data_IF_648597926712
#
_entry.id   IF_648597926712
#
_cell.length_a   1.000
_cell.length_b   1.000
_cell.length_c   1.000
_cell.angle_alpha   90.00
_cell.angle_beta   90.00
_cell.angle_gamma   90.00
#
_symmetry.space_group_name_H-M   'P 1'
#
loop_
_entity.id
_entity.type
_entity.pdbx_description
1 polymer ?
#
# COMPACT_ATOMS: atom_id res chain seq x y z
N UNK A 1 11.39 -9.70 -10.37
CA UNK A 1 9.92 -9.47 -10.18
C UNK A 1 10.14 -8.33 -8.61
N UNK A 2 9.81 -7.44 -8.74
CA UNK A 2 9.43 -6.56 -7.34
C UNK A 2 8.65 -6.93 -6.95
N UNK A 3 8.70 -6.66 -5.18
CA UNK A 3 7.55 -6.98 -4.51
C UNK A 3 6.39 -6.48 -4.53
N UNK A 4 6.17 -5.42 -4.99
CA UNK A 4 5.09 -4.48 -5.80
C UNK A 4 4.67 -5.01 -7.19
N UNK A 5 4.95 -5.50 -8.19
CA UNK A 5 4.46 -6.37 -8.95
C UNK A 5 4.02 -7.80 -8.74
N UNK A 6 4.64 -8.08 -7.65
CA UNK A 6 4.25 -9.49 -7.31
C UNK A 6 2.79 -9.63 -6.44
N UNK A 7 2.61 -8.26 -6.05
CA UNK A 7 1.45 -8.07 -5.24
C UNK A 7 0.29 -7.70 -6.40
N UNK A 8 0.69 -6.90 -7.75
CA UNK A 8 0.11 -6.71 -8.76
C UNK A 8 -0.74 -7.93 -9.23
N UNK A 9 0.50 -9.32 -9.71
CA UNK A 9 0.27 -9.93 -10.12
C UNK A 9 -1.05 -10.49 -9.34
N UNK A 10 -0.99 -10.53 -8.01
CA UNK A 10 -1.82 -11.68 -7.43
C UNK A 10 -3.01 -10.45 -7.19
N UNK A 11 -3.53 -9.52 -7.45
CA UNK A 11 -4.58 -8.85 -7.62
C UNK A 11 -5.28 -8.92 -8.27
N UNK A 12 -4.59 -8.76 -9.89
CA UNK A 12 -5.40 -9.60 -10.97
C UNK A 12 -5.81 -10.93 -11.08
N UNK A 13 -4.84 -11.83 -10.59
CA UNK A 13 -5.40 -13.36 -10.46
C UNK A 13 -6.94 -13.50 -9.88
N UNK A 14 -6.57 -12.14 -8.21
CA UNK A 14 -8.20 -12.81 -7.56
C UNK A 14 -8.89 -11.65 -7.67
N UNK A 15 -8.97 -10.83 -8.66
CA UNK A 15 -9.79 -9.75 -8.85
C UNK A 15 -10.07 -8.75 -8.08
N UNK A 16 -8.82 -8.02 -7.60
CA UNK A 16 -8.74 -7.32 -6.07
C UNK A 16 -9.00 -5.79 -6.83
N UNK A 17 -9.61 -5.22 -7.11
CA UNK A 17 -9.21 -3.63 -7.56
C UNK A 17 -8.12 -2.59 -7.00
N UNK A 18 -8.28 -2.76 -5.11
CA UNK A 18 -7.18 -1.98 -4.90
C UNK A 18 -6.38 -2.59 -3.49
N UNK A 19 -5.58 -2.26 -3.07
CA UNK A 19 -5.39 -2.46 -1.68
C UNK A 19 -4.77 -1.06 -1.26
N UNK A 20 -5.24 -0.97 0.17
CA UNK A 20 -4.99 0.09 0.89
C UNK A 20 -4.08 -0.40 1.90
N UNK A 21 -2.37 0.11 1.72
CA UNK A 21 -1.48 -0.41 2.82
C UNK A 21 -1.22 0.88 4.07
N UNK A 22 -1.70 0.54 4.91
CA UNK A 22 -1.26 1.07 6.04
C UNK A 22 -0.14 1.08 6.91
N UNK A 23 0.11 -0.37 7.33
CA UNK A 23 0.87 -0.93 8.01
C UNK A 23 2.72 -0.48 7.92
N UNK A 24 3.22 0.10 9.03
CA UNK A 24 4.78 0.05 8.72
C UNK A 24 5.70 -0.93 7.86
N UNK A 25 5.20 -2.20 8.31
CA UNK A 25 6.01 -3.43 7.95
C UNK A 25 5.75 -3.61 6.42
N UNK A 26 4.19 -3.46 6.36
CA UNK A 26 3.94 -3.94 4.43
C UNK A 26 4.60 -2.67 3.06
N UNK A 27 4.79 -1.17 4.02
CA UNK A 27 4.80 -0.28 3.33
C UNK A 27 6.62 -0.13 3.49
N UNK A 28 6.98 -0.48 4.24
CA UNK A 28 8.31 -0.93 3.99
C UNK A 28 8.60 -2.01 2.81
N UNK A 29 8.53 -3.27 2.91
CA UNK A 29 8.34 -4.11 2.05
C UNK A 29 7.96 -3.65 0.58
N UNK A 30 6.94 -3.26 0.29
CA UNK A 30 6.67 -2.31 -1.14
C UNK A 30 7.32 -1.83 -1.81
N UNK A 31 7.84 -0.56 -0.52
CA UNK A 31 8.88 0.68 -1.22
C UNK A 31 10.00 0.66 -0.90
N UNK A 32 10.53 0.42 -0.01
CA UNK A 32 11.86 -0.16 0.52
C UNK A 32 11.82 1.42 1.61
N UNK A 33 11.37 2.07 1.78
CA UNK A 33 11.02 3.15 2.57
C UNK A 33 10.67 2.98 4.32
N UNK A 34 11.49 3.30 5.20
CA UNK A 34 11.67 3.16 6.70
C UNK A 34 10.72 4.37 7.70
N UNK A 35 10.32 4.63 6.67
CA UNK A 35 8.96 5.61 7.77
C UNK A 35 7.52 5.29 7.45
N UNK A 36 6.74 5.95 8.09
CA UNK A 36 5.49 4.99 8.34
C UNK A 36 4.10 6.46 8.37
N UNK A 37 4.39 7.23 8.31
CA UNK A 37 3.54 8.59 8.45
C UNK A 37 2.76 8.69 7.32
N UNK A 38 1.99 7.48 6.93
CA UNK A 38 1.62 7.58 5.05
C UNK A 38 0.41 6.61 5.03
N UNK A 39 0.25 6.55 3.20
CA UNK A 39 -0.32 5.35 2.79
C UNK A 39 0.19 4.69 1.58
N UNK A 40 0.25 3.56 1.59
CA UNK A 40 0.44 2.99 -0.19
C UNK A 40 -1.07 2.65 -0.89
N UNK A 41 -1.38 2.72 -1.45
CA UNK A 41 -2.62 2.33 -2.52
C UNK A 41 -2.16 2.13 -4.03
N UNK A 42 -1.90 0.63 -3.62
CA UNK A 42 -1.85 -0.42 -4.92
C UNK A 42 -2.98 -0.78 -5.37
N UNK A 43 -3.12 -0.49 -6.64
CA UNK A 43 -4.18 -0.59 -7.96
C UNK A 43 -2.98 -1.73 -8.97
N UNK A 44 -3.86 -2.87 -9.58
CA UNK A 44 -3.44 -3.86 -10.78
C UNK A 44 -2.35 -3.14 -12.08
N UNK A 45 -2.41 -1.92 -12.13
CA UNK A 45 -1.45 -1.50 -13.00
C UNK A 45 -1.25 0.41 -12.31
N UNK A 46 -1.11 0.60 -11.60
CA UNK A 46 -0.94 1.73 -10.85
C UNK A 46 -0.25 1.40 -9.23
N UNK A 47 0.31 2.38 -8.74
CA UNK A 47 0.94 2.46 -7.25
C UNK A 47 1.31 3.84 -7.01
N UNK A 48 0.62 3.96 -5.61
CA UNK A 48 0.84 5.55 -5.51
C UNK A 48 1.48 5.20 -3.37
N UNK A 49 2.11 6.03 -3.28
CA UNK A 49 2.33 6.30 -1.73
C UNK A 49 2.38 8.10 -1.41
N UNK A 50 1.62 8.00 -0.64
CA UNK A 50 1.27 9.53 0.01
C UNK A 50 2.08 9.55 1.59
N UNK A 51 3.02 10.63 0.93
CA UNK A 51 4.13 10.92 2.02
C UNK A 51 3.63 12.51 2.36
N UNK A 52 3.81 12.77 3.74
CA UNK A 52 3.97 14.09 3.96
C UNK A 52 5.31 15.16 3.27
N UNK A 53 5.30 16.36 3.62
CA UNK A 53 6.82 16.53 3.10
C UNK A 53 7.72 16.77 3.35
N UNK A 54 7.93 16.36 5.13
CA UNK A 54 9.13 15.97 5.33
C UNK A 54 10.13 14.59 5.17
N UNK A 55 9.15 13.96 4.30
CA UNK A 55 9.78 12.79 3.94
C UNK A 55 9.81 12.87 2.14
N UNK A 56 9.50 13.37 1.22
CA UNK A 56 8.57 13.75 0.01
C UNK A 56 10.00 13.57 -1.17
N UNK A 57 11.13 14.38 -0.39
CA UNK A 57 12.60 13.86 -1.78
C UNK A 57 12.51 12.63 -0.88
N UNK A 58 13.52 12.30 0.02
CA UNK A 58 13.63 10.88 0.37
C UNK A 58 12.50 9.59 -0.87
N UNK A 59 11.16 9.66 -0.33
CA UNK A 59 10.23 9.31 -1.00
C UNK A 59 10.04 8.79 -2.55
N UNK A 60 10.45 10.30 -3.44
CA UNK A 60 10.28 10.24 -4.52
C UNK A 60 12.00 9.47 -5.11
N UNK A 61 12.72 9.78 -4.21
CA UNK A 61 14.67 9.03 -4.77
C UNK A 61 14.26 7.61 -4.74
N UNK A 62 13.29 7.01 -3.58
CA UNK A 62 13.84 5.54 -3.28
C UNK A 62 12.01 4.98 -4.12
N UNK A 63 10.67 5.42 -3.63
CA UNK A 63 9.50 4.59 -4.36
C UNK A 63 9.78 5.06 -6.02
N UNK A 64 9.74 6.48 -6.59
CA UNK A 64 10.41 6.20 -7.83
C UNK A 64 10.88 5.25 -8.49
N UNK A 65 11.81 4.88 -8.34
CA UNK A 65 12.87 3.76 -8.95
C UNK A 65 11.74 2.39 -8.90
N UNK A 66 10.87 2.31 -7.59
CA UNK A 66 10.06 1.19 -7.40
C UNK A 66 8.47 1.08 -8.64
N UNK A 67 8.54 1.91 -9.02
CA UNK A 67 7.20 2.18 -10.09
C UNK A 67 6.25 3.00 -9.44
N UNK A 68 6.23 3.40 -7.77
CA UNK A 68 5.24 3.92 -7.35
C UNK A 68 5.49 5.30 -7.68
N UNK A 69 4.14 5.74 -7.52
CA UNK A 69 3.80 7.56 -8.06
C UNK A 69 3.65 8.22 -6.58
N UNK A 70 4.86 9.03 -6.16
CA UNK A 70 4.73 9.73 -4.59
C UNK A 70 3.60 10.97 -4.70
N UNK A 71 2.53 11.03 -4.03
CA UNK A 71 1.89 12.03 -3.76
C UNK A 71 1.79 12.80 -2.47
N UNK A 72 1.99 13.83 -2.72
CA UNK A 72 1.62 14.71 -1.46
C UNK A 72 0.89 14.82 -1.23
N UNK A 73 0.08 14.87 0.23
CA UNK A 73 -1.37 14.99 0.06
C UNK A 73 -1.89 16.36 0.65
N UNK A 74 -3.15 17.25 -0.15
CA UNK A 74 -3.45 18.51 -0.01
C UNK A 74 -4.45 18.09 0.64
N UNK A 75 -5.01 18.75 1.96
CA UNK A 75 -6.00 18.15 2.64
C UNK A 75 -6.09 17.18 3.59
N UNK A 76 -4.84 16.46 3.59
CA UNK A 76 -5.30 15.52 4.60
C UNK A 76 -5.02 13.86 3.84
N UNK A 77 -4.38 13.39 4.45
CA UNK A 77 -3.92 11.77 3.71
C UNK A 77 -5.52 10.97 3.04
N UNK A 78 -6.24 10.59 3.88
CA UNK A 78 -7.32 10.24 3.69
C UNK A 78 -8.15 11.00 2.64
N UNK A 79 -8.96 11.85 2.93
CA UNK A 79 -9.03 13.07 1.34
C UNK A 79 -8.35 12.99 0.36
N UNK A 80 -7.02 12.41 -0.07
CA UNK A 80 -6.12 12.48 -0.75
C UNK A 80 -7.05 10.48 -1.41
N UNK A 81 -6.39 9.97 -0.77
CA UNK A 81 -6.75 8.43 -0.66
C UNK A 81 -8.25 8.61 -1.52
N UNK A 82 -9.67 9.08 -1.23
CA UNK A 82 -10.71 9.42 -1.65
C UNK A 82 -10.65 10.17 -3.12
N UNK A 83 -9.64 10.71 -3.16
CA UNK A 83 -9.64 11.38 -4.71
C UNK A 83 -9.24 9.97 -5.82
N UNK A 84 -7.87 9.53 -5.24
CA UNK A 84 -7.23 8.36 -5.90
C UNK A 84 -8.04 7.42 -6.69
N UNK A 85 -9.14 7.14 -5.71
CA UNK A 85 -10.44 5.89 -5.70
C UNK A 85 -11.38 6.30 -6.75
N UNK A 86 -12.02 7.49 -6.57
CA UNK A 86 -12.82 8.32 -7.67
C UNK A 86 -11.86 8.77 -8.70
N UNK A 87 -10.82 8.65 -8.93
CA UNK A 87 -10.19 8.80 -10.34
C UNK A 87 -9.92 7.30 -10.88
N UNK A 88 -9.73 6.60 -10.09
CA UNK A 88 -9.36 5.01 -10.84
C UNK A 88 -10.82 4.24 -10.84
N UNK A 89 -12.26 4.34 -10.13
CA UNK A 89 -13.49 4.57 -10.42
C UNK A 89 -13.13 2.72 -9.24
N UNK A 90 -12.67 2.89 -8.03
CA UNK A 90 -12.62 1.71 -7.61
C UNK A 90 -13.52 1.93 -6.52
N UNK A 91 -14.34 0.89 -6.08
CA UNK A 91 -15.28 0.52 -5.53
C UNK A 91 -15.29 -0.73 -4.60
N UNK A 92 -14.62 -1.55 -4.42
CA UNK A 92 -14.08 -2.25 -3.65
C UNK A 92 -12.53 -2.24 -3.49
N UNK A 93 -12.29 -1.51 -1.77
CA UNK A 93 -10.94 -1.10 -1.29
C UNK A 93 -10.52 -2.45 -0.13
N UNK A 94 -9.57 -3.59 -0.56
CA UNK A 94 -9.01 -3.98 0.17
C UNK A 94 -8.05 -3.18 1.72
N UNK A 95 -8.33 -3.44 2.48
CA UNK A 95 -7.67 -2.73 3.36
C UNK A 95 -6.90 -3.39 4.59
N UNK A 96 -6.07 -3.13 5.63
CA UNK A 96 -5.54 -4.58 6.21
C UNK A 96 -5.98 -4.29 8.00
N UNK A 97 -6.98 -5.64 8.04
CA UNK A 97 -7.80 -5.49 8.96
C UNK A 97 -7.70 -6.53 10.11
N UNK A 98 -5.79 -6.84 10.06
CA UNK A 98 -5.51 -7.53 10.78
C UNK A 98 -4.80 -5.96 12.10
N UNK A 99 -4.49 -5.25 11.28
CA UNK A 99 -3.73 -3.78 12.00
C UNK A 99 -4.95 -2.59 11.80
N UNK A 100 -5.51 -2.17 11.18
CA UNK A 100 -6.28 -1.46 11.36
C UNK A 100 -7.43 -1.21 12.57
N UNK A 101 -7.65 -0.29 12.74
CA UNK A 101 -8.20 -0.07 14.09
C UNK A 101 -9.65 0.33 13.84
N UNK A 102 -10.87 -0.36 14.86
CA UNK A 102 -11.34 0.13 14.47
C UNK A 102 -12.41 1.65 14.31
N UNK A 103 -11.81 2.38 14.64
CA UNK A 103 -11.52 3.90 14.80
C UNK A 103 -11.14 4.49 13.48
N UNK A 104 -10.05 4.10 12.84
CA UNK A 104 -9.81 4.02 11.50
C UNK A 104 -10.71 3.65 10.59
N UNK A 105 -11.22 2.29 10.75
CA UNK A 105 -12.33 1.73 9.78
C UNK A 105 -13.34 2.40 9.34
N UNK A 106 -13.80 3.06 10.73
CA UNK A 106 -14.91 4.27 10.69
C UNK A 106 -14.47 5.25 9.88
N UNK A 107 -13.46 5.74 9.94
CA UNK A 107 -12.85 6.53 9.20
C UNK A 107 -12.88 6.60 7.69
N UNK A 108 -11.82 4.95 7.45
CA UNK A 108 -12.44 5.20 5.74
C UNK A 108 -13.50 4.56 5.56
N UNK A 109 -14.64 4.33 6.30
CA UNK A 109 -16.48 3.95 5.33
C UNK A 109 -16.72 5.37 5.52
N UNK A 110 -16.62 6.63 6.52
CA UNK A 110 -16.95 8.08 6.61
C UNK A 110 -16.16 8.41 5.27
N UNK A 111 -14.96 8.45 5.09
CA UNK A 111 -14.23 9.63 3.62
C UNK A 111 -14.18 8.62 2.24
N UNK A 112 -14.52 7.32 1.95
CA UNK A 112 -15.10 6.79 1.04
C UNK A 112 -16.17 6.03 0.99
N UNK A 113 -17.39 7.08 0.84
CA UNK A 113 -18.66 7.02 0.33
C UNK A 113 -18.48 6.11 -0.83
N UNK A 114 -19.83 5.02 -0.50
CA UNK A 114 -19.12 3.90 -2.49
C UNK A 114 -18.34 3.17 -2.73
N UNK A 115 -17.33 3.20 -1.58
CA UNK A 115 -16.21 2.14 -1.24
C UNK A 115 -16.33 0.92 -0.83
N UNK A 116 -16.58 -0.33 -1.19
CA UNK A 116 -16.75 -1.16 0.08
C UNK A 116 -15.51 -1.49 0.35
N UNK A 117 -16.01 -1.54 1.48
CA UNK A 117 -14.00 -2.15 2.18
C UNK A 117 -14.29 -3.44 2.84
N UNK A 118 -13.04 -3.94 1.86
CA UNK A 118 -12.81 -5.88 1.89
C UNK A 118 -11.80 -6.20 2.90
N UNK A 119 -12.24 -7.18 3.79
CA UNK A 119 -11.04 -7.84 4.65
C UNK A 119 -10.07 -8.74 4.39
N UNK A 120 -9.11 -8.40 3.30
CA UNK A 120 -8.69 -9.52 2.29
C UNK A 120 -6.91 -9.10 2.44
N UNK A 121 -6.32 -7.82 2.50
CA UNK A 121 -5.45 -7.38 2.54
C UNK A 121 -4.40 -7.82 3.38
N UNK A 122 -4.47 -8.07 4.81
CA UNK A 122 -3.79 -8.72 5.17
C UNK A 122 -3.04 -10.27 5.22
N UNK A 123 -4.24 -11.13 4.47
CA UNK A 123 -3.71 -12.19 3.88
C UNK A 123 -3.17 -12.38 3.00
N UNK A 124 -3.53 -11.22 1.75
CA UNK A 124 -2.72 -11.45 0.76
C UNK A 124 -1.30 -10.95 0.59
N UNK A 125 -0.83 -9.85 1.68
CA UNK A 125 0.34 -9.27 1.86
C UNK A 125 1.28 -10.19 2.25
N UNK A 126 0.26 -11.10 4.01
CA UNK A 126 1.35 -11.68 4.47
C UNK A 126 1.41 -13.12 3.56
N UNK A 127 0.45 -13.48 2.45
CA UNK A 127 1.16 -14.70 1.37
C UNK A 127 2.72 -14.60 1.02
N UNK A 128 2.34 -12.83 0.53
CA UNK A 128 3.46 -12.37 -0.01
C UNK A 128 4.46 -12.50 0.07
N UNK A 129 4.79 -12.37 1.94
CA UNK A 129 5.91 -12.39 2.62
C UNK A 129 6.92 -13.23 2.89
N UNK A 130 5.74 -14.25 3.16
CA UNK A 130 5.95 -16.00 3.29
C UNK A 130 6.78 -16.50 2.02
N UNK A 131 6.91 -15.88 1.10
CA UNK A 131 7.74 -16.52 -0.46
C UNK A 131 9.11 -15.34 -0.09
N UNK A 132 10.11 -15.93 -0.10
CA UNK A 132 11.67 -15.01 0.36
C UNK A 132 11.98 -15.21 -1.44
N UNK A 133 12.63 -13.62 -1.75
CA UNK A 133 13.51 -13.81 -2.89
C UNK A 133 15.05 -14.06 -2.46
N UNK A 134 15.51 -14.08 -3.56
CA UNK A 134 17.24 -14.64 -3.32
C UNK A 134 17.67 -13.88 -2.64
N UNK A 135 17.56 -12.09 -2.73
CA UNK A 135 18.14 -10.71 -1.49
C UNK A 135 17.85 -11.16 -0.47
N UNK A 136 16.28 -11.59 0.30
CA UNK A 136 16.12 -11.44 1.47
C UNK A 136 16.54 -12.61 2.09
N UNK A 137 16.37 -13.77 1.34
CA UNK A 137 17.49 -15.17 1.84
C UNK A 137 18.95 -14.90 2.42
N UNK A 138 19.47 -13.73 1.29
CA UNK A 138 20.94 -13.57 1.35
C UNK A 138 20.64 -12.90 3.28
N UNK A 139 19.88 -11.73 2.94
CA UNK A 139 20.05 -11.27 4.29
C UNK A 139 19.94 -11.09 5.36
N UNK A 140 18.92 -12.56 5.42
CA UNK A 140 18.60 -13.13 7.10
C UNK A 140 19.90 -14.02 7.18
N UNK A 141 20.25 -14.98 6.28
CA UNK A 141 21.49 -15.85 6.23
C UNK A 141 22.52 -14.91 6.92
N UNK A 142 22.70 -13.13 6.67
CA UNK A 142 23.73 -12.58 6.98
C UNK A 142 23.94 -12.27 8.34
N UNK A 143 22.47 -12.20 8.79
CA UNK A 143 21.52 -11.36 9.81
C UNK A 143 21.96 -12.84 10.99
N UNK A 144 22.30 -13.99 10.77
CA UNK A 144 22.83 -14.79 11.41
C UNK A 144 23.99 -15.25 12.19
#
# INVERSE_FOLDING_TARGET
MSHLTNLQSRMKAGEVEAVLVSSEINQRYLTGLNYTDGYVLVLPEAAYLLADFRYIEVARATAGSAGIEVVMPEGGMLPCVAGLLEKHAVRHLAYEEETVSCALRIRFAETFPGVELMTSASRLLDSLRLVKDADEIAFMTQAQ
#
